data_IF_198787145792
#
_entry.id   IF_198787145792
#
_cell.length_a   1.000
_cell.length_b   1.000
_cell.length_c   1.000
_cell.angle_alpha   90.00
_cell.angle_beta   90.00
_cell.angle_gamma   90.00
#
_symmetry.space_group_name_H-M   'P 1'
#
loop_
_entity.id
_entity.type
_entity.pdbx_description
1 polymer ?
#
# COMPACT_ATOMS: atom_id res chain seq x y z
N UNK A 1 -0.61 11.49 20.09
CA UNK A 1 -1.20 11.61 18.75
C UNK A 1 -0.44 12.42 17.89
N UNK A 2 -0.31 13.38 17.86
CA UNK A 2 0.59 14.43 16.35
C UNK A 2 2.16 13.87 16.64
N UNK A 3 3.29 13.99 17.78
CA UNK A 3 4.59 13.55 18.00
C UNK A 3 4.75 12.10 17.09
N UNK A 4 3.83 11.36 17.50
CA UNK A 4 3.96 9.93 16.31
C UNK A 4 3.36 9.90 15.02
N UNK A 5 2.60 10.28 14.61
CA UNK A 5 2.27 11.11 13.01
C UNK A 5 3.42 11.36 12.32
N UNK A 6 3.86 13.04 13.50
CA UNK A 6 5.06 13.29 12.22
C UNK A 6 6.05 12.37 12.44
N UNK A 7 6.28 11.61 13.19
CA UNK A 7 7.64 10.00 13.25
C UNK A 7 7.22 9.61 11.95
N UNK A 8 5.70 9.08 12.01
CA UNK A 8 5.69 7.92 11.05
C UNK A 8 5.67 8.23 9.82
N UNK A 9 5.32 9.89 9.46
CA UNK A 9 5.29 10.43 7.84
C UNK A 9 6.97 10.51 7.67
N UNK A 10 7.46 11.03 8.82
CA UNK A 10 8.79 11.37 8.41
C UNK A 10 9.69 10.02 8.16
N UNK A 11 9.48 9.39 8.46
CA UNK A 11 10.16 7.62 8.31
C UNK A 11 9.62 7.02 6.33
N UNK A 12 8.23 8.05 6.24
CA UNK A 12 7.69 7.21 4.82
C UNK A 12 8.51 8.22 3.77
N UNK A 13 8.18 9.81 4.28
CA UNK A 13 9.06 10.68 3.14
C UNK A 13 10.21 10.32 2.20
N UNK A 14 11.25 9.91 3.14
CA UNK A 14 12.05 9.32 1.98
C UNK A 14 12.62 8.70 0.89
N UNK A 15 11.30 7.58 0.99
CA UNK A 15 10.99 6.53 0.37
C UNK A 15 10.13 7.10 -1.09
N UNK A 16 8.92 8.13 -0.70
CA UNK A 16 8.13 8.68 -1.94
C UNK A 16 8.49 10.06 -2.36
N UNK A 17 9.12 10.67 -1.66
CA UNK A 17 9.65 12.30 -1.79
C UNK A 17 9.68 12.44 -3.76
N UNK A 18 10.05 11.37 -4.50
CA UNK A 18 10.58 11.51 -5.66
C UNK A 18 9.45 11.21 -6.84
N UNK A 19 8.39 10.97 -6.05
CA UNK A 19 7.26 10.03 -6.74
C UNK A 19 6.39 11.39 -7.22
N UNK A 20 5.54 11.29 -8.60
CA UNK A 20 4.70 12.14 -9.12
C UNK A 20 3.54 12.23 -8.47
N UNK A 21 2.42 13.07 -8.43
CA UNK A 21 0.95 13.20 -7.81
C UNK A 21 0.51 11.93 -8.31
N UNK A 22 0.48 11.14 -9.52
CA UNK A 22 -0.34 9.90 -10.21
C UNK A 22 0.60 8.88 -9.31
N UNK A 23 1.69 9.15 -9.19
CA UNK A 23 2.73 7.63 -8.45
C UNK A 23 2.15 7.87 -7.15
N UNK A 24 2.04 8.85 -6.12
CA UNK A 24 1.61 9.12 -4.81
C UNK A 24 -0.34 8.67 -4.95
N UNK A 25 -1.07 8.91 -6.03
CA UNK A 25 -2.28 8.14 -6.21
C UNK A 25 -2.11 6.57 -6.03
N UNK A 26 -1.17 5.97 -7.00
CA UNK A 26 -1.36 4.58 -7.34
C UNK A 26 -0.09 4.14 -5.27
N UNK A 27 0.60 4.66 -5.48
CA UNK A 27 1.31 4.33 -3.84
C UNK A 27 0.14 4.23 -2.76
N UNK A 28 -0.68 5.40 -2.90
CA UNK A 28 -1.53 5.13 -1.36
C UNK A 28 -3.04 3.38 -1.71
N UNK A 29 -3.16 3.56 -3.36
CA UNK A 29 -4.09 2.51 -3.94
C UNK A 29 -3.30 1.38 -3.13
N UNK A 30 -2.20 0.63 -3.51
CA UNK A 30 -1.49 -0.22 -3.15
C UNK A 30 -1.10 -0.77 -1.74
N UNK A 31 -1.24 0.58 -1.00
CA UNK A 31 -1.33 0.32 0.59
C UNK A 31 -2.64 -0.22 1.10
N UNK A 32 -3.89 0.63 0.08
CA UNK A 32 -5.24 -0.03 0.46
C UNK A 32 -5.14 -1.44 0.63
N UNK A 33 -4.29 -1.83 -0.51
CA UNK A 33 -4.55 -3.25 -0.92
C UNK A 33 -3.75 -4.29 0.38
N UNK A 34 -2.58 -3.62 0.51
CA UNK A 34 -1.17 -4.41 1.51
C UNK A 34 -2.32 -4.48 3.01
N UNK A 35 -3.11 -2.98 3.27
CA UNK A 35 -3.51 -3.08 4.87
C UNK A 35 -5.21 -4.29 4.70
N UNK A 36 -5.95 -4.07 3.77
CA UNK A 36 -6.94 -5.24 3.23
C UNK A 36 -6.26 -6.79 3.40
N UNK A 37 -5.36 -6.85 2.92
CA UNK A 37 -4.62 -7.82 2.46
C UNK A 37 -4.79 -9.11 3.70
N UNK A 38 -5.66 -10.02 4.19
CA UNK A 38 -6.06 -11.01 4.75
C UNK A 38 -5.12 -12.16 4.88
N UNK A 39 -4.18 -12.96 5.10
CA UNK A 39 -3.33 -14.19 4.22
C UNK A 39 -4.39 -15.28 4.62
N UNK A 40 -4.23 -16.59 4.06
CA UNK A 40 -5.17 -17.56 4.50
C UNK A 40 -4.48 -18.21 5.49
N UNK A 41 -5.56 -18.44 6.24
CA UNK A 41 -5.09 -19.38 8.09
C UNK A 41 -4.49 -18.54 8.98
N UNK A 42 -3.85 -18.81 10.07
CA UNK A 42 -3.13 -17.72 10.78
C UNK A 42 -1.95 -17.33 10.36
N UNK A 43 -1.42 -17.11 9.68
CA UNK A 43 -0.29 -15.93 9.03
C UNK A 43 -0.23 -14.79 8.75
N UNK A 44 0.88 -14.45 9.70
CA UNK A 44 0.12 -12.45 9.53
C UNK A 44 1.28 -12.36 8.06
N UNK A 45 0.91 -11.10 7.88
CA UNK A 45 1.73 -10.70 6.77
C UNK A 45 3.07 -9.41 7.38
N UNK A 46 3.89 -10.10 7.04
CA UNK A 46 5.23 -9.55 7.61
C UNK A 46 6.03 -8.64 6.59
N UNK A 47 6.34 -7.62 6.79
CA UNK A 47 7.70 -6.61 6.21
C UNK A 47 8.08 -7.04 4.38
N UNK A 48 8.68 -8.37 5.03
CA UNK A 48 9.55 -8.95 4.41
C UNK A 48 8.69 -9.41 2.83
N UNK A 49 7.32 -10.08 3.48
CA UNK A 49 6.13 -10.41 2.69
C UNK A 49 6.29 -9.79 0.95
N UNK A 50 5.95 -8.06 1.44
CA UNK A 50 5.75 -7.11 1.37
C UNK A 50 6.81 -6.40 0.19
N UNK A 51 7.99 -6.80 0.72
CA UNK A 51 9.08 -6.55 -0.29
C UNK A 51 9.23 -7.44 -1.25
N UNK A 52 8.65 -8.35 -1.23
CA UNK A 52 8.72 -9.79 -1.89
C UNK A 52 8.03 -9.64 -3.20
N UNK A 53 6.46 -9.57 -2.53
CA UNK A 53 5.20 -9.36 -3.56
C UNK A 53 5.58 -8.01 -4.79
N UNK A 54 6.00 -6.81 -3.74
CA UNK A 54 6.44 -5.38 -4.63
C UNK A 54 7.44 -5.88 -5.68
N UNK A 55 8.59 -6.41 -5.19
CA UNK A 55 9.73 -6.28 -6.06
C UNK A 55 9.27 -7.52 -7.25
N UNK A 56 9.03 -8.43 -6.74
CA UNK A 56 8.28 -9.75 -7.99
C UNK A 56 7.54 -8.79 -9.26
N UNK A 57 6.23 -8.08 -8.51
CA UNK A 57 5.66 -7.33 -9.40
C UNK A 57 6.26 -6.27 -10.39
N UNK A 58 7.08 -5.37 -9.64
CA UNK A 58 7.92 -4.34 -10.11
C UNK A 58 8.83 -5.51 -11.63
N UNK A 59 9.55 -5.70 -11.16
CA UNK A 59 10.50 -6.66 -11.99
C UNK A 59 9.83 -7.63 -13.10
N UNK A 60 7.99 -7.89 -13.22
CA UNK A 60 7.60 -8.28 -14.38
C UNK A 60 6.81 -7.54 -14.67
N UNK A 61 6.72 -5.52 -14.62
CA UNK A 61 6.41 -4.42 -15.04
C UNK A 61 7.39 -4.42 -15.68
N UNK A 62 8.59 -4.24 -14.88
CA UNK A 62 9.55 -3.86 -16.17
C UNK A 62 9.95 -4.52 -17.27
N UNK A 63 9.96 -5.98 -17.10
CA UNK A 63 10.12 -6.81 -17.88
C UNK A 63 9.31 -6.28 -19.02
N UNK A 64 7.77 -6.71 -19.19
CA UNK A 64 6.68 -6.06 -19.99
C UNK A 64 6.89 -5.12 -20.66
N UNK A 65 7.55 -3.60 -20.03
CA UNK A 65 7.78 -2.20 -20.55
C UNK A 65 8.96 -2.57 -21.73
N UNK A 66 9.68 -3.61 -21.32
CA UNK A 66 10.47 -3.54 -22.63
C UNK A 66 10.15 -4.92 -23.69
N UNK A 67 8.90 -4.92 -23.71
CA UNK A 67 8.11 -6.14 -24.59
C UNK A 67 8.57 -7.30 -24.63
N UNK A 68 8.88 -7.91 -22.73
CA UNK A 68 9.51 -8.95 -22.41
C UNK A 68 7.93 -9.86 -21.74
N UNK A 69 7.44 -11.01 -22.05
CA UNK A 69 6.31 -11.15 -21.06
C UNK A 69 7.23 -12.27 -20.60
N UNK A 70 7.50 -11.79 -19.36
CA UNK A 70 7.45 -12.90 -18.18
C UNK A 70 7.23 -12.57 -16.62
N UNK A 71 7.24 -13.11 -15.98
CA UNK A 71 6.25 -13.33 -14.38
C UNK A 71 7.19 -13.97 -13.54
N UNK A 72 7.68 -12.91 -13.05
CA UNK A 72 8.13 -12.84 -11.81
C UNK A 72 7.49 -13.26 -9.88
N UNK A 73 7.52 -14.59 -9.80
CA UNK A 73 7.17 -14.85 -8.87
C UNK A 73 7.35 -14.74 -7.22
N UNK A 74 7.09 -14.47 -5.97
CA UNK A 74 7.89 -14.37 -4.99
C UNK A 74 7.66 -15.42 -4.46
N UNK A 75 9.02 -15.70 -3.78
CA UNK A 75 9.34 -16.69 -2.66
C UNK A 75 8.14 -17.27 -2.01
N UNK A 76 7.99 -16.80 -0.87
CA UNK A 76 6.77 -17.22 -0.27
C UNK A 76 5.52 -16.74 -0.27
N UNK A 77 4.47 -17.56 0.00
CA UNK A 77 3.17 -18.24 0.01
C UNK A 77 2.33 -16.68 0.21
N UNK A 78 2.68 -16.03 1.59
CA UNK A 78 1.78 -14.69 1.28
C UNK A 78 2.38 -13.52 0.60
N UNK A 79 3.62 -13.61 0.23
CA UNK A 79 3.79 -12.42 -0.77
C UNK A 79 3.26 -13.06 -2.30
N UNK A 80 3.45 -14.66 -2.68
CA UNK A 80 2.43 -14.53 -3.61
C UNK A 80 1.08 -14.38 -3.35
N UNK A 81 0.57 -14.80 -2.65
CA UNK A 81 -0.88 -14.09 -2.68
C UNK A 81 -1.35 -12.44 -2.59
N UNK A 82 -0.19 -11.59 -2.01
CA UNK A 82 -0.40 -10.44 -2.06
C UNK A 82 -0.24 -9.56 -3.56
N UNK A 83 0.99 -10.40 -4.00
CA UNK A 83 1.31 -10.23 -5.38
C UNK A 83 -0.05 -10.16 -6.44
N UNK A 84 -0.49 -11.01 -6.05
CA UNK A 84 -2.28 -11.55 -6.93
C UNK A 84 -2.72 -10.66 -7.07
N UNK A 85 -3.27 -10.21 -5.87
CA UNK A 85 -4.05 -9.62 -5.16
C UNK A 85 -3.67 -7.72 -5.94
N UNK A 86 -2.63 -7.88 -5.60
CA UNK A 86 -1.85 -6.43 -6.62
C UNK A 86 -1.88 -6.00 -7.86
N UNK A 87 -1.58 -7.38 -8.31
CA UNK A 87 -2.05 -7.62 -9.75
C UNK A 87 -3.52 -7.29 -10.52
N UNK A 88 -4.63 -8.59 -9.65
CA UNK A 88 -5.84 -8.13 -9.79
C UNK A 88 -6.31 -6.81 -9.59
N UNK A 89 -5.62 -5.88 -8.43
CA UNK A 89 -6.14 -4.46 -8.51
C UNK A 89 -6.04 -3.98 -9.72
N UNK A 90 -4.67 -4.07 -10.33
CA UNK A 90 -3.88 -2.94 -11.88
C UNK A 90 -4.97 -3.53 -12.65
N UNK A 91 -5.32 -4.68 -12.41
CA UNK A 91 -6.65 -5.04 -14.03
C UNK A 91 -7.77 -4.83 -13.81
N UNK A 92 -8.15 -4.39 -12.94
CA UNK A 92 -9.70 -3.77 -12.39
C UNK A 92 -9.68 -2.73 -12.87
N UNK A 93 -8.49 -1.97 -12.75
CA UNK A 93 -8.10 -0.25 -13.01
C UNK A 93 -8.18 -0.20 -14.50
N UNK A 94 -7.30 -0.48 -14.92
CA UNK A 94 -7.72 -0.41 -16.70
C UNK A 94 -8.58 -1.12 -17.50
N UNK A 95 -9.57 -2.05 -16.73
CA UNK A 95 -10.87 -2.50 -17.07
C UNK A 95 -12.12 -1.30 -17.08
N UNK A 96 -11.60 -0.69 -16.21
CA UNK A 96 -12.25 1.06 -15.61
C UNK A 96 -11.92 2.07 -16.23
N UNK A 97 -11.43 2.28 -17.45
CA UNK A 97 -10.36 2.90 -18.29
C UNK A 97 -9.36 3.32 -17.41
N UNK A 98 -9.12 3.36 -16.48
CA UNK A 98 -7.66 4.32 -15.82
C UNK A 98 -6.60 3.82 -16.33
N UNK A 99 -5.85 4.91 -17.50
CA UNK A 99 -4.53 4.97 -17.67
C UNK A 99 -3.45 4.45 -16.51
N UNK A 100 -3.01 3.62 -16.74
CA UNK A 100 -1.65 2.95 -15.68
C UNK A 100 -0.76 1.86 -16.18
N UNK A 101 0.56 3.10 -16.74
CA UNK A 101 1.72 2.06 -17.49
C UNK A 101 2.13 1.75 -16.58
N UNK A 102 3.10 0.60 -17.44
CA UNK A 102 3.84 -0.58 -16.36
C UNK A 102 4.94 0.34 -15.79
N UNK A 103 5.99 1.19 -16.33
CA UNK A 103 7.18 1.53 -15.74
C UNK A 103 6.30 2.86 -14.80
N UNK A 104 5.40 3.08 -14.98
CA UNK A 104 4.88 4.26 -13.29
C UNK A 104 4.96 3.23 -12.34
N UNK A 105 3.96 2.34 -12.55
CA UNK A 105 3.48 1.06 -11.74
C UNK A 105 4.68 0.42 -11.23
N UNK A 106 5.83 -0.08 -11.74
CA UNK A 106 6.96 -0.64 -11.31
C UNK A 106 7.89 0.55 -10.36
N UNK A 107 7.67 1.99 -10.74
CA UNK A 107 7.90 2.92 -10.13
C UNK A 107 7.92 2.92 -8.63
N UNK A 108 6.27 3.10 -8.56
CA UNK A 108 6.07 2.75 -7.05
C UNK A 108 5.95 1.80 -6.39
N UNK A 109 6.11 0.27 -7.18
CA UNK A 109 6.19 -1.29 -6.31
C UNK A 109 7.71 -0.96 -5.58
N UNK A 110 8.41 -0.23 -6.75
CA UNK A 110 10.05 0.20 -5.96
C UNK A 110 9.90 0.91 -5.13
N UNK A 111 9.27 2.24 -4.95
CA UNK A 111 9.10 2.78 -3.70
C UNK A 111 8.45 1.98 -1.96
N UNK A 112 7.78 0.99 -2.67
CA UNK A 112 6.88 0.28 -1.75
C UNK A 112 7.90 -0.54 -1.23
N UNK A 113 8.71 -1.70 -2.04
CA UNK A 113 9.36 -2.72 -1.50
C UNK A 113 11.15 -2.59 -0.88
N UNK A 114 11.57 -0.39 -0.56
CA UNK A 114 12.02 0.14 -0.70
C UNK A 114 11.56 0.26 1.09
N UNK A 115 10.54 0.82 0.81
CA UNK A 115 10.02 1.36 2.50
C UNK A 115 10.08 -0.42 3.25
N UNK A 116 9.26 -1.16 2.49
CA UNK A 116 9.10 -2.44 3.36
C UNK A 116 10.52 -3.33 4.01
N UNK A 117 11.71 -2.39 3.48
CA UNK A 117 13.11 -3.07 3.66
C UNK A 117 13.56 -2.01 4.59
N UNK A 118 13.66 -0.86 4.40
CA UNK A 118 14.60 0.14 4.83
C UNK A 118 13.87 0.67 6.47
N UNK A 119 12.18 0.47 6.48
CA UNK A 119 11.60 1.36 7.99
C UNK A 119 11.63 0.45 9.02
N UNK A 120 12.41 -0.79 8.74
CA UNK A 120 12.69 -1.43 10.01
C UNK A 120 13.96 -0.99 10.58
N UNK A 121 13.14 -0.36 12.02
CA UNK A 121 13.91 0.09 13.38
C UNK A 121 14.43 -0.89 14.01
N UNK A 122 15.98 -1.11 14.60
CA UNK A 122 16.52 -2.60 15.06
C UNK A 122 15.71 -2.90 16.46
N UNK A 123 14.97 -2.30 16.86
CA UNK A 123 13.82 -2.38 17.95
C UNK A 123 12.54 -2.91 17.46
N UNK A 124 12.16 -2.84 16.41
CA UNK A 124 10.66 -2.91 15.85
C UNK A 124 10.35 -4.37 15.19
N UNK A 125 9.52 -5.03 15.46
CA UNK A 125 9.67 -6.27 15.08
C UNK A 125 8.82 -6.34 13.65
N UNK A 126 8.85 -7.46 12.94
CA UNK A 126 8.67 -8.00 11.63
C UNK A 126 7.48 -7.46 10.69
N UNK A 127 6.50 -6.31 11.46
CA UNK A 127 5.73 -6.28 11.09
C UNK A 127 5.46 -4.64 11.13
N UNK A 128 6.94 -3.97 11.31
CA UNK A 128 6.55 -2.30 11.77
C UNK A 128 6.08 -1.53 10.36
N UNK A 129 6.20 -2.06 9.00
CA UNK A 129 5.96 -1.34 8.07
C UNK A 129 4.41 -1.31 7.87
N UNK A 130 3.57 -2.28 7.88
CA UNK A 130 2.18 -2.42 7.52
C UNK A 130 1.56 -2.06 8.94
N UNK A 131 2.45 -2.17 10.24
CA UNK A 131 1.68 -1.47 10.96
C UNK A 131 1.70 0.38 10.80
N UNK A 132 2.65 0.88 10.68
CA UNK A 132 2.59 2.26 10.00
C UNK A 132 2.25 2.58 9.15
N UNK A 133 1.65 1.72 8.56
CA UNK A 133 0.88 2.33 7.10
C UNK A 133 -0.59 2.22 7.65
N UNK A 134 -1.06 0.78 8.23
CA UNK A 134 -2.46 1.17 8.68
C UNK A 134 -2.72 2.41 9.67
N UNK A 135 -1.78 2.58 10.50
CA UNK A 135 -2.08 3.34 11.31
C UNK A 135 -2.21 4.64 10.52
N UNK A 136 -1.17 5.01 9.43
CA UNK A 136 -1.48 6.68 7.97
C UNK A 136 -2.63 6.01 7.50
N UNK A 137 -2.96 5.19 7.46
CA UNK A 137 -4.40 4.83 6.47
C UNK A 137 -5.70 5.27 7.55
N UNK A 138 -5.52 4.81 8.70
CA UNK A 138 -6.54 4.84 9.64
C UNK A 138 -6.77 6.96 9.71
N UNK A 139 -5.99 7.61 10.34
CA UNK A 139 -5.43 8.90 10.04
C UNK A 139 -5.78 9.56 8.89
N UNK A 140 -5.69 9.03 8.00
CA UNK A 140 -6.32 9.50 6.99
C UNK A 140 -8.22 9.20 6.52
N UNK A 141 -8.40 8.47 6.89
CA UNK A 141 -9.63 7.88 7.09
C UNK A 141 -10.83 8.55 8.67
N UNK A 142 -10.15 9.25 9.18
CA UNK A 142 -10.70 9.70 10.00
C UNK A 142 -10.61 11.40 10.08
N UNK A 143 -9.66 12.01 9.27
CA UNK A 143 -9.55 13.05 8.61
C UNK A 143 -10.77 13.40 7.50
N UNK A 144 -11.10 12.42 6.84
CA UNK A 144 -11.95 12.26 5.66
C UNK A 144 -13.66 11.75 6.19
N UNK A 145 -13.83 11.74 7.04
CA UNK A 145 -14.89 10.76 7.82
C UNK A 145 -15.84 12.27 7.54
N UNK A 146 -16.99 12.47 6.67
CA UNK A 146 -17.87 13.30 6.82
C UNK A 146 -18.84 13.46 8.55
N UNK A 147 -18.69 14.78 8.72
CA UNK A 147 -18.92 15.16 10.45
C UNK A 147 -20.34 14.24 10.54
N UNK A 148 -20.56 13.49 11.01
CA UNK A 148 -21.21 12.98 11.49
C UNK A 148 -22.33 13.58 12.15
N UNK A 149 -23.78 13.92 11.46
CA UNK A 149 -24.51 14.81 11.48
C UNK A 149 -25.33 14.25 12.95
N UNK A 150 -25.15 15.02 14.03
CA UNK A 150 -25.36 15.60 15.17
C UNK A 150 -27.57 14.71 14.96
N UNK A 151 -27.29 14.37 16.00
CA UNK A 151 -28.93 13.56 16.09
C UNK A 151 -29.65 14.75 16.27
N UNK A 152 -30.33 15.13 15.51
CA UNK A 152 -31.64 15.90 15.68
C UNK A 152 -32.24 15.80 16.94
N UNK A 153 -31.70 16.39 18.07
CA UNK A 153 -32.88 16.36 19.17
C UNK A 153 -34.26 16.46 18.89
N UNK A 154 -35.11 15.78 18.75
CA UNK A 154 -36.44 15.87 18.57
C UNK A 154 -37.17 16.90 19.17
N UNK A 155 -37.21 17.90 19.28
CA UNK A 155 -38.22 18.89 20.02
C UNK A 155 -39.62 18.47 20.32
N UNK A 156 -39.52 17.83 21.40
CA UNK A 156 -41.19 17.54 22.02
C UNK A 156 -41.72 18.86 21.70
N UNK A 157 -42.73 19.63 21.19
CA UNK A 157 -43.26 20.72 21.03
C UNK A 157 -44.69 20.11 22.21
N UNK A 158 -45.22 20.64 22.83
CA UNK A 158 -46.60 20.43 24.07
C UNK A 158 -47.90 20.13 23.70
#
# INVERSE_FOLDING_TARGET
MRRRQERDVSRLLPTIRHLTERQYQLFFLFHTVIARHKPQGLTRLVDSDIAEAAAALAATLETAARGVIYEQMPPAPPAQALSAEMKTMLARMREQGAAVYDRETAIVLRAIEQGAREVKAPDEGDAAYVDLIARLLQVNAARHAPAEAAPARALILP
#
